data_IF_921277747860
#
_entry.id   IF_921277747860
#
_cell.length_a   1.000
_cell.length_b   1.000
_cell.length_c   1.000
_cell.angle_alpha   90.00
_cell.angle_beta   90.00
_cell.angle_gamma   90.00
#
_symmetry.space_group_name_H-M   'P 1'
#
loop_
_entity.id
_entity.type
_entity.pdbx_description
1 polymer ?
#
# COMPACT_ATOMS: atom_id res chain seq x y z
N UNK A 1 11.93 -21.05 -0.85
CA UNK A 1 10.87 -21.00 -1.95
C UNK A 1 9.79 -20.96 -0.28
N UNK A 2 8.84 -20.10 -0.21
CA UNK A 2 8.34 -19.65 0.98
C UNK A 2 6.49 -20.20 -0.11
N UNK A 3 5.79 -20.86 0.42
CA UNK A 3 4.31 -21.21 0.07
C UNK A 3 3.53 -20.59 0.76
N UNK A 4 2.94 -19.04 1.00
CA UNK A 4 2.00 -18.84 1.38
C UNK A 4 0.62 -19.03 0.37
N UNK A 5 0.02 -19.87 0.42
CA UNK A 5 -1.38 -20.23 -0.38
C UNK A 5 -2.00 -21.03 0.96
N UNK A 6 -2.75 -20.89 1.86
CA UNK A 6 -3.82 -21.51 2.74
C UNK A 6 -5.50 -21.07 1.61
N UNK A 7 -6.16 -22.29 1.40
CA UNK A 7 -7.46 -21.87 0.81
C UNK A 7 -8.09 -21.10 1.25
N UNK A 8 -8.48 -19.82 0.51
CA UNK A 8 -9.47 -19.15 1.32
C UNK A 8 -10.39 -19.68 2.10
N UNK A 9 -10.70 -19.70 3.51
CA UNK A 9 -11.84 -20.42 3.88
C UNK A 9 -13.32 -19.11 3.72
N UNK A 10 -14.16 -19.87 3.84
CA UNK A 10 -15.77 -19.02 3.48
C UNK A 10 -15.71 -17.87 4.98
N UNK A 11 -15.05 -18.22 6.10
CA UNK A 11 -14.82 -17.07 7.00
C UNK A 11 -14.17 -15.39 6.57
N UNK A 12 -14.35 -15.44 5.29
CA UNK A 12 -13.19 -13.79 4.56
C UNK A 12 -14.26 -13.04 5.48
N UNK A 13 -15.41 -12.95 5.65
CA UNK A 13 -16.28 -11.81 6.10
C UNK A 13 -16.17 -11.37 7.50
N UNK A 14 -15.33 -12.08 8.36
CA UNK A 14 -14.67 -11.76 9.50
C UNK A 14 -13.26 -11.43 9.68
N UNK A 15 -12.28 -11.30 8.48
CA UNK A 15 -11.20 -10.55 8.77
C UNK A 15 -11.04 -9.38 9.52
N UNK A 16 -9.95 -8.95 10.64
CA UNK A 16 -9.55 -8.21 10.76
C UNK A 16 -9.10 -7.00 10.43
N UNK A 17 -9.67 -5.76 10.36
CA UNK A 17 -8.21 -4.66 9.36
C UNK A 17 -7.49 -4.94 9.86
N UNK A 18 -6.27 -4.88 8.89
CA UNK A 18 -4.98 -4.63 8.65
C UNK A 18 -4.05 -3.54 8.34
N UNK A 19 -3.25 -2.78 8.85
CA UNK A 19 -2.56 -1.57 8.48
C UNK A 19 -1.62 -2.21 7.63
N UNK A 20 -0.74 -2.16 6.29
CA UNK A 20 0.08 -2.35 5.83
C UNK A 20 1.43 -1.13 5.97
N UNK A 21 2.30 -1.61 6.33
CA UNK A 21 3.25 -0.08 6.48
C UNK A 21 4.27 -0.64 5.00
N UNK A 22 4.14 0.58 4.61
CA UNK A 22 5.68 0.57 3.25
C UNK A 22 6.24 1.83 2.84
N UNK A 23 7.53 1.06 3.60
CA UNK A 23 9.04 1.84 4.02
C UNK A 23 9.11 2.10 2.06
N UNK A 24 9.39 3.81 1.58
CA UNK A 24 9.45 3.79 0.46
C UNK A 24 11.15 4.26 0.26
N UNK A 25 11.66 3.88 -0.63
CA UNK A 25 13.03 4.24 -1.03
C UNK A 25 12.77 4.92 -2.74
N UNK A 26 13.68 5.91 -2.68
CA UNK A 26 13.36 6.97 -4.12
C UNK A 26 13.64 6.60 -5.43
N UNK A 27 14.03 5.09 -5.63
CA UNK A 27 15.01 4.90 -6.88
C UNK A 27 14.05 3.69 -7.65
N UNK A 28 13.21 3.88 -7.43
CA UNK A 28 12.29 2.37 -8.43
C UNK A 28 11.54 2.78 -9.56
N UNK A 29 12.16 2.35 -11.02
CA UNK A 29 11.34 2.82 -11.61
C UNK A 29 9.70 2.06 -11.96
N UNK A 30 9.63 1.04 -11.17
CA UNK A 30 8.09 0.55 -11.25
C UNK A 30 7.94 0.90 -9.66
N UNK A 31 8.11 2.08 -8.74
CA UNK A 31 7.80 2.08 -8.01
C UNK A 31 5.83 2.79 -8.12
N UNK A 32 5.27 3.01 -9.19
CA UNK A 32 3.99 3.72 -9.44
C UNK A 32 3.11 1.99 -9.54
N UNK A 33 4.12 1.26 -10.30
CA UNK A 33 2.81 -0.33 -10.54
C UNK A 33 3.00 -0.93 -9.50
N UNK A 34 4.18 -0.86 -8.54
CA UNK A 34 4.64 -1.71 -7.54
C UNK A 34 3.76 -1.12 -6.39
N UNK A 35 3.02 0.07 -5.77
CA UNK A 35 2.31 0.57 -5.43
C UNK A 35 0.80 0.53 -5.38
N UNK A 36 0.41 0.46 -6.76
CA UNK A 36 -0.86 0.44 -7.12
C UNK A 36 -1.01 -1.24 -7.25
N UNK A 37 -0.44 -2.28 -6.60
CA UNK A 37 -0.30 -3.94 -6.41
C UNK A 37 -1.32 -3.92 -4.97
N UNK A 38 -0.53 -2.50 -3.97
CA UNK A 38 -1.23 -2.67 -2.68
C UNK A 38 -2.75 -1.63 -2.60
N UNK A 39 -2.79 -0.78 -3.50
CA UNK A 39 -4.50 -0.34 -3.77
C UNK A 39 -5.19 -1.90 -4.20
N UNK A 40 -5.25 -2.29 -4.86
CA UNK A 40 -6.07 -3.49 -5.31
C UNK A 40 -5.83 -4.47 -4.80
N UNK A 41 -4.98 -4.86 -3.57
CA UNK A 41 -5.19 -5.88 -2.46
C UNK A 41 -6.57 -6.46 -1.93
N UNK A 42 -6.46 -7.82 -2.17
CA UNK A 42 -7.87 -8.50 -2.35
C UNK A 42 -7.90 -8.95 -1.19
N UNK A 43 -7.78 -7.80 -0.03
CA UNK A 43 -8.50 -7.76 1.62
C UNK A 43 -9.74 -7.37 2.11
N UNK A 44 -10.50 -7.72 2.85
CA UNK A 44 -11.97 -6.89 3.20
C UNK A 44 -11.32 -5.29 3.94
N UNK A 45 -10.53 -5.53 4.57
CA UNK A 45 -10.43 -3.87 4.90
C UNK A 45 -8.77 -3.84 5.93
N UNK A 46 -8.59 -2.88 5.22
CA UNK A 46 -6.69 -2.24 5.38
C UNK A 46 -6.72 -1.18 4.99
N UNK A 47 -5.95 -0.23 5.37
CA UNK A 47 -4.78 0.75 5.45
C UNK A 47 -3.33 0.83 4.60
N UNK A 48 -3.39 1.98 4.15
CA UNK A 48 -1.76 1.82 3.42
C UNK A 48 -1.25 3.21 3.83
N UNK A 49 -0.05 2.69 5.24
CA UNK A 49 0.85 3.27 5.52
C UNK A 49 1.82 3.85 4.62
N UNK A 50 2.41 4.85 3.83
CA UNK A 50 3.66 4.68 3.03
C UNK A 50 4.22 6.15 4.03
N UNK A 51 6.18 5.56 4.37
CA UNK A 51 7.03 6.18 4.38
C UNK A 51 7.77 6.74 3.46
N UNK A 52 8.02 7.87 3.84
CA UNK A 52 9.57 8.13 3.19
C UNK A 52 10.54 9.42 4.43
N UNK A 53 11.90 8.61 4.49
CA UNK A 53 12.69 9.27 4.89
C UNK A 53 12.89 10.69 4.76
N UNK A 54 13.00 11.21 3.77
CA UNK A 54 13.22 12.69 3.29
C UNK A 54 12.42 13.21 2.29
N UNK A 55 12.23 14.18 2.10
CA UNK A 55 11.32 14.75 0.89
C UNK A 55 11.61 14.24 -0.65
N UNK A 56 11.15 13.61 -0.81
CA UNK A 56 10.89 12.93 -1.73
C UNK A 56 9.95 13.05 -3.23
N UNK A 57 10.15 14.82 -3.71
CA UNK A 57 8.79 15.09 -4.89
C UNK A 57 8.37 13.97 -5.53
N UNK A 58 8.87 13.43 -6.44
CA UNK A 58 8.75 12.18 -7.06
C UNK A 58 8.06 10.85 -6.48
N UNK A 59 8.27 10.65 -5.67
CA UNK A 59 7.68 9.43 -4.98
C UNK A 59 6.46 10.11 -4.40
N UNK A 60 6.26 11.21 -3.30
CA UNK A 60 5.57 11.99 -2.92
C UNK A 60 4.15 12.04 -3.99
N UNK A 61 4.34 12.69 -5.38
CA UNK A 61 3.55 12.59 -6.43
C UNK A 61 2.71 11.30 -6.85
N UNK A 62 3.77 10.31 -6.79
CA UNK A 62 2.89 9.16 -7.15
C UNK A 62 2.01 8.59 -6.24
N UNK A 63 2.68 8.93 -4.74
CA UNK A 63 1.66 8.32 -3.96
C UNK A 63 0.26 8.73 -4.07
N UNK A 64 0.21 10.28 -4.12
CA UNK A 64 -0.64 11.47 -4.18
C UNK A 64 -1.64 11.12 -5.35
N UNK A 65 -1.09 10.98 -6.93
CA UNK A 65 -1.74 10.13 -7.37
C UNK A 65 -2.43 9.10 -7.42
N UNK A 66 -1.68 7.91 -6.83
CA UNK A 66 -2.51 6.46 -6.63
C UNK A 66 -3.24 6.77 -5.57
N UNK A 67 -3.43 7.53 -4.75
CA UNK A 67 -4.61 7.98 -3.53
C UNK A 67 -5.87 8.71 -4.32
N UNK A 68 -5.71 9.45 -5.38
CA UNK A 68 -6.75 9.99 -6.21
C UNK A 68 -7.56 8.89 -6.62
N UNK A 69 -6.60 8.04 -7.44
CA UNK A 69 -7.13 6.75 -8.42
C UNK A 69 -7.58 5.92 -7.29
N UNK A 70 -8.05 6.18 -6.13
CA UNK A 70 -8.27 4.82 -5.02
C UNK A 70 -8.44 5.42 -3.86
N UNK A 71 -9.95 6.10 -4.38
CA UNK A 71 -10.35 7.06 -3.08
C UNK A 71 -11.14 6.35 -1.49
N UNK A 72 -10.91 5.42 -2.09
CA UNK A 72 -11.85 4.20 -1.08
C UNK A 72 -11.02 3.13 -0.46
N UNK A 73 -9.51 3.77 -0.55
CA UNK A 73 -8.65 2.98 0.39
C UNK A 73 -8.32 3.65 1.33
N UNK A 74 -8.37 3.56 2.36
CA UNK A 74 -7.92 4.73 3.35
C UNK A 74 -5.88 4.26 3.49
N UNK A 75 -6.15 5.64 2.86
CA UNK A 75 -3.93 6.00 3.20
C UNK A 75 -3.43 7.16 3.91
N UNK A 76 -2.29 7.14 3.84
CA UNK A 76 -2.01 8.31 4.86
C UNK A 76 -0.16 8.15 3.99
N UNK A 77 0.24 9.29 3.94
CA UNK A 77 1.49 9.26 3.79
C UNK A 77 2.84 10.42 4.57
N UNK A 78 3.40 9.32 5.53
CA UNK A 78 4.48 10.49 6.49
C UNK A 78 5.91 10.48 5.75
N UNK A 79 6.49 11.84 5.93
CA UNK A 79 7.49 12.19 5.45
C UNK A 79 8.30 12.16 6.81
N UNK A 80 9.43 11.79 6.86
CA UNK A 80 10.72 12.11 8.15
C UNK A 80 11.13 12.84 7.61
N UNK A 81 11.70 13.99 9.10
CA UNK A 81 12.28 14.61 8.72
C UNK A 81 13.62 14.84 9.07
#
# INVERSE_FOLDING_TARGET
>A
LYKFHRKPSSLLKELPGVSIIKPLTCVDSNLAENLKTFFQFKYPRYELLFCVQEPAPHVIDIVKKLQQQYPHIDSQLFIGK
#
